data_IF_832524693068
#
_entry.id   IF_832524693068
#
_cell.length_a   1.000
_cell.length_b   1.000
_cell.length_c   1.000
_cell.angle_alpha   90.00
_cell.angle_beta   90.00
_cell.angle_gamma   90.00
#
_symmetry.space_group_name_H-M   'P 1'
#
loop_
_entity.id
_entity.type
_entity.pdbx_description
1 polymer ?
#
# COMPACT_ATOMS: atom_id res chain seq x y z
N UNK A 1 -32.85 9.18 19.20
CA UNK A 1 -31.07 8.92 18.94
C UNK A 1 -30.41 10.27 18.65
N UNK A 2 -29.71 10.37 19.42
CA UNK A 2 -28.96 11.80 19.69
C UNK A 2 -27.55 11.07 18.32
N UNK A 3 -27.77 12.32 17.26
CA UNK A 3 -26.67 12.42 16.21
C UNK A 3 -25.43 12.81 17.39
N UNK A 4 -24.41 11.74 16.95
CA UNK A 4 -23.06 11.80 17.71
C UNK A 4 -22.83 13.06 16.49
N UNK A 5 -22.23 14.50 16.95
CA UNK A 5 -21.81 15.24 16.60
C UNK A 5 -20.32 14.85 16.74
N UNK A 6 -19.85 13.99 15.16
CA UNK A 6 -18.37 14.14 15.11
C UNK A 6 -17.99 15.82 14.73
N UNK A 7 -16.66 15.66 15.37
CA UNK A 7 -16.11 17.29 15.00
C UNK A 7 -15.26 17.17 14.08
N UNK A 8 -14.81 18.02 13.35
CA UNK A 8 -13.84 17.94 11.91
C UNK A 8 -12.96 19.00 12.61
N UNK A 9 -11.25 18.67 12.34
CA UNK A 9 -10.50 19.49 12.49
C UNK A 9 -9.61 19.07 11.30
N UNK A 10 -8.61 20.20 10.55
CA UNK A 10 -7.42 20.19 9.98
C UNK A 10 -6.35 21.15 10.27
N UNK A 11 -5.83 20.28 9.83
CA UNK A 11 -4.01 21.18 9.82
C UNK A 11 -2.96 19.84 9.53
N UNK A 12 -1.67 20.47 9.68
CA UNK A 12 -0.56 19.87 9.23
C UNK A 12 -0.08 18.97 10.07
N UNK A 13 0.61 17.80 9.62
CA UNK A 13 1.10 16.62 10.67
C UNK A 13 2.67 17.26 11.36
N UNK A 14 2.47 17.67 12.43
CA UNK A 14 3.89 18.53 12.79
C UNK A 14 5.34 17.51 13.72
N UNK A 15 4.43 16.07 14.45
CA UNK A 15 5.31 15.15 14.94
C UNK A 15 4.73 13.96 14.70
N UNK A 16 4.84 12.62 14.29
CA UNK A 16 4.61 10.90 14.77
C UNK A 16 4.99 11.02 16.10
N UNK A 17 4.09 10.69 16.92
CA UNK A 17 4.83 10.51 17.98
C UNK A 17 4.77 9.17 18.55
N UNK A 18 3.52 8.19 17.88
CA UNK A 18 3.84 6.69 17.70
C UNK A 18 3.17 6.47 16.50
N UNK A 19 3.74 5.24 16.47
CA UNK A 19 2.95 4.19 15.30
C UNK A 19 3.03 3.01 15.41
N UNK A 20 1.97 2.17 15.23
CA UNK A 20 1.82 1.14 15.31
C UNK A 20 1.44 0.54 13.38
N UNK A 21 2.38 -0.18 12.67
CA UNK A 21 2.32 -0.73 11.81
C UNK A 21 1.18 -1.82 11.50
N UNK A 22 1.36 -2.62 12.17
CA UNK A 22 0.10 -4.08 12.24
C UNK A 22 -1.26 -3.40 11.94
N UNK A 23 -1.54 -2.99 12.68
CA UNK A 23 -3.21 -2.04 12.58
C UNK A 23 -3.56 -0.44 12.23
N UNK A 24 -1.92 0.17 11.98
CA UNK A 24 -2.03 1.79 11.62
C UNK A 24 -2.53 2.54 12.16
N UNK A 25 -2.55 1.83 14.07
CA UNK A 25 -2.89 3.02 14.69
C UNK A 25 -1.71 3.86 15.12
N UNK A 26 -2.09 5.12 15.35
CA UNK A 26 -0.68 6.25 15.23
C UNK A 26 -1.47 7.43 16.43
N UNK A 27 -0.62 7.94 16.80
CA UNK A 27 -0.57 9.00 17.62
C UNK A 27 -0.16 10.12 17.10
N UNK A 28 -0.24 11.49 16.37
CA UNK A 28 0.26 12.37 15.87
C UNK A 28 0.04 13.81 16.72
N UNK A 29 1.04 15.00 16.88
CA UNK A 29 0.55 16.49 16.91
C UNK A 29 0.40 16.68 15.33
N UNK A 30 -0.86 17.19 15.32
CA UNK A 30 -1.51 18.13 14.51
C UNK A 30 -1.27 19.76 14.54
N UNK A 31 -1.07 20.43 13.79
CA UNK A 31 -0.80 21.85 13.64
C UNK A 31 -2.52 22.56 13.31
N UNK A 32 -2.62 22.75 13.99
CA UNK A 32 -4.26 23.21 13.78
C UNK A 32 -4.19 24.78 14.03
N UNK A 33 -3.97 25.37 12.90
CA UNK A 33 -3.85 27.03 12.85
C UNK A 33 -3.05 28.09 13.53
N UNK A 34 -1.87 27.24 14.47
CA UNK A 34 -0.72 27.47 15.10
C UNK A 34 -0.95 26.52 16.19
N UNK A 35 -1.82 26.16 17.11
CA UNK A 35 -1.96 25.53 17.90
C UNK A 35 -2.07 23.75 17.71
N UNK A 36 -1.22 23.21 18.45
CA UNK A 36 -0.59 21.71 18.61
C UNK A 36 -2.00 21.15 19.17
N UNK A 37 -2.60 19.86 17.97
CA UNK A 37 -3.71 19.10 18.96
C UNK A 37 -3.03 17.50 18.90
N UNK A 38 -3.18 16.94 19.83
CA UNK A 38 -2.52 15.43 19.94
C UNK A 38 -3.96 14.83 19.35
N UNK A 39 -3.92 13.79 18.24
CA UNK A 39 -4.71 13.42 17.13
C UNK A 39 -3.98 11.69 17.62
N UNK A 40 -4.99 10.62 18.13
CA UNK A 40 -4.80 9.56 17.62
C UNK A 40 -6.09 8.93 17.26
N UNK A 41 -5.69 7.87 16.88
CA UNK A 41 -6.60 6.61 15.65
C UNK A 41 -6.11 5.95 14.90
N UNK A 42 -6.58 4.99 13.51
CA UNK A 42 -6.47 4.84 13.09
C UNK A 42 -5.71 5.33 11.34
N UNK A 43 -4.39 6.16 11.20
CA UNK A 43 -4.20 7.22 10.42
C UNK A 43 -2.93 6.37 9.47
N UNK A 44 -3.87 4.93 9.75
CA UNK A 44 -2.52 4.58 8.64
C UNK A 44 -1.50 5.22 7.61
N UNK A 45 -0.47 4.78 7.77
CA UNK A 45 0.68 5.52 6.82
C UNK A 45 0.73 7.24 6.87
N UNK A 46 -0.23 8.05 7.64
CA UNK A 46 0.51 9.37 8.40
C UNK A 46 1.64 9.76 8.52
N UNK A 47 2.77 10.70 8.04
CA UNK A 47 3.98 11.32 7.61
C UNK A 47 3.71 12.70 8.40
N UNK A 48 5.06 13.27 9.08
CA UNK A 48 5.22 14.87 9.06
C UNK A 48 4.80 15.12 7.54
N UNK A 49 4.58 16.91 7.90
CA UNK A 49 4.35 17.66 6.78
C UNK A 49 3.25 17.23 6.13
N UNK A 50 2.31 16.04 6.21
CA UNK A 50 1.34 15.89 5.89
C UNK A 50 0.40 16.76 6.00
N UNK A 51 -0.97 17.10 5.28
CA UNK A 51 -2.32 17.54 5.75
C UNK A 51 -3.21 16.85 5.63
N UNK A 52 -3.52 16.71 7.08
CA UNK A 52 -4.92 15.97 7.46
C UNK A 52 -6.24 16.50 7.81
N UNK A 53 -6.81 15.83 7.66
CA UNK A 53 -8.50 16.44 7.89
C UNK A 53 -8.87 15.02 8.68
N UNK A 54 -9.67 15.56 9.70
CA UNK A 54 -9.82 14.15 10.74
C UNK A 54 -11.25 14.45 11.05
N UNK A 55 -12.03 13.41 11.17
CA UNK A 55 -13.37 13.34 12.42
C UNK A 55 -13.30 12.96 12.96
N UNK A 56 -14.06 13.21 14.47
CA UNK A 56 -13.94 12.89 15.78
C UNK A 56 -14.82 12.94 17.08
N UNK A 57 -13.87 12.94 17.73
CA UNK A 57 -14.35 13.54 18.88
C UNK A 57 -13.53 13.91 19.94
N UNK A 58 -13.28 14.83 20.84
CA UNK A 58 -12.44 15.08 22.23
C UNK A 58 -12.83 14.63 23.34
N UNK A 59 -11.82 13.25 23.83
CA UNK A 59 -11.15 12.99 25.01
C UNK A 59 -10.22 13.32 25.98
N UNK A 60 -10.28 12.97 27.22
CA UNK A 60 -9.69 13.25 28.17
C UNK A 60 -8.41 12.21 28.64
N UNK A 61 -6.99 11.34 28.10
CA UNK A 61 -6.72 10.49 28.88
C UNK A 61 -6.07 11.02 29.98
N UNK A 62 -6.28 9.64 30.72
CA UNK A 62 -5.69 9.96 32.09
C UNK A 62 -4.25 10.35 32.37
N UNK A 63 -3.50 9.90 31.56
CA UNK A 63 -2.02 10.20 31.91
C UNK A 63 -1.72 11.12 30.48
N UNK A 64 -2.23 11.40 29.39
CA UNK A 64 -1.51 12.27 28.34
C UNK A 64 -2.52 13.67 28.24
N UNK A 65 -3.72 14.13 28.97
CA UNK A 65 -4.56 14.64 28.66
C UNK A 65 -5.44 14.82 27.28
N UNK A 66 -5.81 15.97 26.93
CA UNK A 66 -6.95 16.01 25.99
C UNK A 66 -6.40 16.00 24.45
N UNK A 67 -7.06 15.10 23.92
CA UNK A 67 -6.58 14.38 22.96
C UNK A 67 -7.91 13.96 21.74
N UNK A 68 -7.83 14.08 20.58
CA UNK A 68 -9.02 14.41 19.66
C UNK A 68 -8.51 13.11 19.03
N UNK A 69 -9.75 12.11 19.03
CA UNK A 69 -9.94 10.63 18.84
C UNK A 69 -10.55 10.63 17.67
N UNK A 70 -10.10 10.49 16.62
CA UNK A 70 -10.09 10.35 14.72
C UNK A 70 -10.98 8.83 14.41
N UNK A 71 -12.20 8.98 14.35
CA UNK A 71 -13.06 8.20 13.64
C UNK A 71 -12.74 7.33 12.49
N UNK A 72 -12.11 9.03 11.56
CA UNK A 72 -12.07 8.97 10.29
C UNK A 72 -10.76 9.80 10.16
N UNK A 73 -10.30 9.55 8.57
CA UNK A 73 -8.82 10.40 8.17
C UNK A 73 -9.13 11.18 6.60
N UNK A 74 -8.24 11.71 6.44
CA UNK A 74 -7.80 12.23 4.74
C UNK A 74 -7.08 13.01 4.86
N UNK A 75 -6.13 12.58 3.69
CA UNK A 75 -4.69 12.61 3.86
C UNK A 75 -4.28 13.30 2.66
N UNK A 76 -4.07 14.54 2.87
CA UNK A 76 -2.94 15.41 1.57
C UNK A 76 -1.75 15.39 1.65
N UNK A 77 -0.99 15.39 0.74
CA UNK A 77 0.34 15.79 0.39
C UNK A 77 0.86 17.01 0.62
N UNK A 78 1.63 17.22 1.31
CA UNK A 78 2.45 18.62 1.50
C UNK A 78 2.43 19.24 -0.07
N UNK A 79 2.01 20.62 0.09
CA UNK A 79 2.18 21.07 -1.31
C UNK A 79 3.43 22.60 -1.38
N UNK A 80 3.45 22.92 0.42
CA UNK A 80 4.73 23.74 0.51
C UNK A 80 6.05 23.37 0.50
N UNK A 81 6.94 24.20 0.35
CA UNK A 81 8.62 23.61 0.50
C UNK A 81 8.90 23.00 1.79
N UNK A 82 8.21 23.99 2.88
CA UNK A 82 8.64 23.83 4.08
C UNK A 82 7.62 22.47 4.36
N UNK A 83 6.88 22.27 4.57
CA UNK A 83 5.90 20.77 4.27
C UNK A 83 6.92 19.74 3.72
N UNK A 84 6.92 19.80 2.35
CA UNK A 84 7.97 19.17 1.43
C UNK A 84 9.06 18.62 2.22
N UNK A 85 9.77 19.44 2.80
CA UNK A 85 10.93 19.27 3.41
C UNK A 85 10.94 18.39 4.78
N UNK A 86 10.07 18.69 5.29
CA UNK A 86 9.90 17.86 6.58
C UNK A 86 9.34 16.36 6.58
N UNK A 87 8.09 16.43 5.38
CA UNK A 87 7.79 15.33 5.01
C UNK A 87 8.93 13.86 4.37
N UNK A 88 9.76 14.40 3.62
CA UNK A 88 11.08 14.33 3.29
C UNK A 88 11.77 14.05 3.89
N UNK A 89 12.39 14.76 4.95
CA UNK A 89 13.40 14.47 6.44
C UNK A 89 12.62 13.57 7.06
N UNK A 90 11.71 13.19 7.46
CA UNK A 90 10.82 12.08 7.78
C UNK A 90 11.34 10.69 7.60
N UNK A 91 10.91 9.91 8.37
CA UNK A 91 10.70 8.83 7.46
C UNK A 91 10.44 7.60 6.67
N UNK A 92 9.09 8.75 5.65
CA UNK A 92 8.34 8.72 4.95
C UNK A 92 8.95 7.33 3.76
N UNK A 93 10.24 8.43 3.22
CA UNK A 93 10.74 7.53 2.13
C UNK A 93 12.26 7.23 2.67
N UNK A 94 12.03 6.00 2.22
CA UNK A 94 13.23 4.94 2.55
C UNK A 94 14.60 5.32 1.83
N UNK A 95 15.44 5.76 2.35
CA UNK A 95 16.77 6.61 1.44
C UNK A 95 16.57 7.66 1.50
N UNK A 96 16.14 8.63 1.67
CA UNK A 96 15.67 10.18 2.10
C UNK A 96 15.95 10.67 3.53
N UNK A 97 16.99 10.78 3.61
CA UNK A 97 17.79 11.62 5.23
C UNK A 97 17.25 13.21 4.70
N UNK A 98 17.25 14.23 6.27
CA UNK A 98 17.43 14.97 6.26
C UNK A 98 18.46 15.91 5.48
N UNK A 99 19.45 15.65 4.78
CA UNK A 99 20.69 16.17 4.40
C UNK A 99 20.13 16.00 2.77
N UNK A 100 19.48 14.77 2.67
CA UNK A 100 19.44 14.83 0.98
C UNK A 100 17.84 15.50 0.83
N UNK A 101 16.95 15.25 1.82
CA UNK A 101 15.35 15.72 1.55
C UNK A 101 15.67 17.35 1.53
N UNK A 102 16.24 18.47 2.23
CA UNK A 102 17.30 19.51 1.89
C UNK A 102 17.93 19.93 0.24
N UNK A 103 18.39 19.15 0.11
CA UNK A 103 18.99 19.42 -1.48
C UNK A 103 18.53 19.18 -2.95
N UNK A 104 16.79 17.98 -2.28
CA UNK A 104 15.90 18.27 -3.29
C UNK A 104 14.98 19.16 -3.32
N UNK A 105 14.65 19.44 -2.15
CA UNK A 105 13.67 20.71 -1.98
C UNK A 105 14.36 22.26 -2.58
N UNK A 106 15.46 22.89 -2.30
CA UNK A 106 16.79 22.97 -2.81
C UNK A 106 16.91 23.23 -4.30
N UNK A 107 17.07 22.15 -4.88
CA UNK A 107 16.29 22.32 -6.29
C UNK A 107 15.14 22.03 -6.91
N UNK A 108 14.42 21.54 -6.13
CA UNK A 108 13.35 21.75 -7.49
C UNK A 108 11.74 22.28 -6.59
N UNK A 109 11.97 23.01 -5.21
CA UNK A 109 11.04 23.50 -4.44
C UNK A 109 9.78 22.77 -3.71
N UNK A 110 8.57 23.35 -4.58
CA UNK A 110 7.43 23.15 -4.31
C UNK A 110 7.19 21.07 -5.47
N UNK A 111 7.26 21.46 -6.21
CA UNK A 111 7.75 20.37 -7.51
C UNK A 111 7.99 19.34 -6.76
N UNK A 112 9.07 19.14 -5.88
CA UNK A 112 9.95 17.73 -5.45
C UNK A 112 8.77 16.40 -5.34
N UNK A 113 7.97 16.56 -5.23
CA UNK A 113 7.29 15.24 -4.61
C UNK A 113 6.45 14.62 -6.52
N UNK A 114 6.39 15.70 -7.49
CA UNK A 114 5.75 16.06 -8.71
C UNK A 114 7.19 15.33 -9.44
N UNK A 115 8.52 15.51 -9.18
CA UNK A 115 9.85 14.81 -9.59
C UNK A 115 9.85 13.63 -9.19
N UNK A 116 9.65 13.04 -8.57
CA UNK A 116 9.89 12.10 -7.67
C UNK A 116 8.76 10.81 -8.13
N UNK A 117 7.67 11.25 -8.52
CA UNK A 117 6.61 10.62 -9.00
C UNK A 117 6.33 10.50 -10.50
N UNK A 118 6.90 11.20 -11.25
CA UNK A 118 6.49 11.27 -12.71
C UNK A 118 8.09 11.95 -13.44
N UNK A 119 8.92 12.07 -12.95
CA UNK A 119 10.44 12.11 -13.48
C UNK A 119 11.51 12.02 -12.54
N UNK A 120 11.81 10.42 -11.79
CA UNK A 120 13.07 10.37 -11.31
C UNK A 120 13.94 10.30 -11.51
N UNK A 121 14.42 10.53 -12.67
CA UNK A 121 15.53 10.89 -13.74
C UNK A 121 15.78 12.22 -13.52
N UNK A 122 15.32 13.49 -12.99
CA UNK A 122 15.10 14.62 -12.99
C UNK A 122 16.10 14.72 -11.29
N UNK A 123 16.37 13.86 -10.36
CA UNK A 123 16.82 13.66 -9.27
C UNK A 123 18.29 13.11 -9.00
N UNK A 124 18.68 13.06 -10.68
CA UNK A 124 20.29 12.86 -10.36
C UNK A 124 20.72 14.23 -10.63
N UNK A 125 20.43 15.28 -10.74
CA UNK A 125 20.90 16.49 -10.75
C UNK A 125 21.04 16.97 -9.33
N UNK A 126 20.95 15.88 -8.26
CA UNK A 126 20.79 16.90 -6.91
C UNK A 126 22.26 15.41 -6.44
N UNK A 127 23.60 16.20 -5.85
CA UNK A 127 24.45 15.85 -5.46
C UNK A 127 24.28 14.41 -4.41
N UNK A 128 24.71 13.68 -4.71
CA UNK A 128 24.42 12.17 -3.92
C UNK A 128 22.58 11.45 -4.00
N UNK A 129 22.93 11.41 -5.07
CA UNK A 129 21.46 10.76 -6.12
C UNK A 129 21.44 10.60 -7.40
N UNK A 130 22.24 9.13 -7.44
CA UNK A 130 22.23 8.00 -8.62
C UNK A 130 21.59 7.81 -9.67
N UNK A 131 21.56 7.57 -10.69
CA UNK A 131 19.93 6.92 -11.65
C UNK A 131 19.23 5.68 -10.46
N UNK A 132 20.10 4.84 -10.46
CA UNK A 132 19.34 3.50 -9.41
C UNK A 132 18.75 3.82 -7.85
N UNK A 133 19.50 5.16 -7.69
CA UNK A 133 18.87 5.60 -5.96
C UNK A 133 17.85 6.36 -6.55
N UNK A 134 17.47 7.10 -7.31
CA UNK A 134 16.54 8.11 -7.67
C UNK A 134 15.27 7.06 -8.01
N UNK A 135 15.08 5.89 -8.75
CA UNK A 135 14.55 4.87 -8.88
C UNK A 135 13.89 4.33 -8.00
N UNK A 136 14.71 3.79 -6.65
CA UNK A 136 14.46 3.16 -5.54
C UNK A 136 13.30 4.60 -4.67
N UNK A 137 13.88 5.84 -4.67
CA UNK A 137 13.09 7.04 -3.86
C UNK A 137 11.93 7.07 -4.75
N UNK A 138 11.72 6.77 -6.11
CA UNK A 138 10.20 7.21 -6.57
C UNK A 138 9.59 5.75 -6.42
N UNK A 139 10.12 4.64 -6.29
CA UNK A 139 9.45 3.04 -6.06
C UNK A 139 8.93 3.26 -4.43
N UNK A 140 9.80 4.06 -3.64
CA UNK A 140 9.22 3.91 -2.15
C UNK A 140 8.00 5.04 -1.93
N UNK A 141 8.47 5.95 -2.94
CA UNK A 141 7.23 7.09 -2.72
C UNK A 141 6.08 6.61 -3.60
N UNK A 142 5.65 5.86 -4.49
CA UNK A 142 4.60 5.37 -4.80
C UNK A 142 4.22 4.39 -4.02
N UNK A 143 4.64 3.39 -3.27
CA UNK A 143 4.34 2.59 -2.12
C UNK A 143 3.28 3.13 -1.20
N UNK A 144 3.36 4.67 -1.17
CA UNK A 144 3.14 5.32 -0.06
C UNK A 144 1.69 6.27 -0.14
N UNK A 145 2.11 6.36 -1.39
CA UNK A 145 0.90 7.83 -2.41
C UNK A 145 0.47 7.39 -3.50
N UNK A 146 0.94 6.34 -3.91
CA UNK A 146 0.32 5.66 -5.53
C UNK A 146 -1.09 5.30 -5.20
N UNK A 147 -2.18 5.52 -4.46
CA UNK A 147 -3.44 4.61 -4.30
C UNK A 147 -3.81 5.12 -5.72
N UNK A 148 -4.44 6.45 -5.70
CA UNK A 148 -5.04 6.49 -7.52
C UNK A 148 -4.29 6.04 -8.69
N UNK A 149 -3.25 5.69 -8.52
CA UNK A 149 -2.13 4.82 -9.43
C UNK A 149 -2.04 3.72 -9.69
N UNK A 150 -2.12 3.37 -8.48
CA UNK A 150 -1.79 1.33 -8.07
C UNK A 150 -3.32 1.12 -8.54
N UNK A 151 -4.81 2.03 -8.06
CA UNK A 151 -5.86 1.44 -8.77
C UNK A 151 -6.12 1.66 -9.94
N UNK A 152 -5.35 2.51 -10.50
CA UNK A 152 -5.63 2.38 -12.64
C UNK A 152 -4.71 1.52 -12.83
N UNK A 153 -3.61 1.43 -12.45
CA UNK A 153 -2.39 -0.03 -12.79
C UNK A 153 -3.50 -1.75 -12.91
N UNK A 154 -3.89 -1.68 -11.25
CA UNK A 154 -4.94 -3.09 -11.19
C UNK A 154 -6.61 -2.74 -11.81
N UNK A 155 -6.61 -1.53 -12.06
CA UNK A 155 -7.55 -1.64 -13.42
C UNK A 155 -7.20 -2.00 -14.99
N UNK A 156 -6.33 -1.89 -15.05
CA UNK A 156 -5.46 -2.21 -16.44
C UNK A 156 -4.98 -3.39 -16.51
N UNK A 157 -5.02 -4.26 -15.33
CA UNK A 157 -4.80 -5.60 -15.15
C UNK A 157 -6.38 -6.52 -15.59
N UNK A 158 -7.82 -5.29 -15.56
CA UNK A 158 -9.33 -6.55 -15.39
C UNK A 158 -9.48 -6.34 -13.98
N UNK A 159 -8.48 -5.91 -13.00
CA UNK A 159 -9.55 -6.29 -11.61
C UNK A 159 -10.39 -4.98 -11.32
N UNK A 160 -11.53 -5.48 -11.06
CA UNK A 160 -11.91 -4.29 -10.17
C UNK A 160 -12.45 -3.65 -9.61
N UNK A 161 -12.78 -2.46 -8.96
CA UNK A 161 -12.63 -1.83 -7.72
C UNK A 161 -12.55 -2.22 -6.78
N UNK A 162 -13.62 -2.98 -5.99
CA UNK A 162 -13.86 -3.68 -4.59
C UNK A 162 -12.54 -4.87 -4.50
N UNK A 163 -12.00 -5.72 -5.59
CA UNK A 163 -10.62 -6.11 -5.40
C UNK A 163 -9.48 -5.18 -5.51
N UNK A 164 -9.59 -4.53 -6.44
CA UNK A 164 -8.55 -3.18 -5.94
C UNK A 164 -7.98 -2.60 -5.07
N UNK A 165 -9.23 -2.24 -4.36
CA UNK A 165 -8.92 -1.20 -2.91
C UNK A 165 -9.01 -2.27 -1.88
N UNK A 166 -9.56 -3.89 -1.97
CA UNK A 166 -8.25 -4.48 -1.02
C UNK A 166 -7.17 -5.23 -1.13
N UNK A 167 -6.77 -5.34 -2.49
CA UNK A 167 -5.52 -5.72 -2.64
C UNK A 167 -4.28 -4.47 -2.99
N UNK A 168 -4.93 -3.38 -2.61
CA UNK A 168 -4.17 -1.74 -2.24
C UNK A 168 -4.18 -1.97 -0.32
N UNK A 169 -5.53 -2.39 0.18
CA UNK A 169 -5.06 -2.03 1.70
C UNK A 169 -3.71 -3.45 1.92
N UNK A 170 -4.05 -4.48 1.61
CA UNK A 170 -2.81 -5.53 1.90
C UNK A 170 -1.54 -5.03 1.59
N UNK A 171 -1.38 -4.47 0.22
CA UNK A 171 -0.03 -4.81 -0.17
C UNK A 171 0.34 -2.90 -0.82
N UNK A 172 -0.42 -1.76 -0.87
CA UNK A 172 -0.01 -0.55 -0.76
C UNK A 172 0.55 -0.42 -2.74
N UNK A 173 0.89 0.60 -2.80
CA UNK A 173 1.58 0.79 -3.77
C UNK A 173 2.42 -0.39 -4.29
N UNK A 174 2.78 -1.41 -3.88
CA UNK A 174 3.60 -2.84 -4.64
C UNK A 174 2.50 -3.70 -5.36
N UNK A 175 0.82 -3.49 -4.82
CA UNK A 175 0.13 -4.67 -5.40
C UNK A 175 0.39 -5.14 -7.00
N UNK A 176 0.13 -3.59 -8.00
CA UNK A 176 0.40 -4.06 -9.41
C UNK A 176 2.09 -4.99 -9.91
N UNK A 177 3.55 -4.61 -9.23
CA UNK A 177 4.30 -5.40 -9.33
C UNK A 177 4.09 -6.95 -9.11
N UNK A 178 3.57 -7.09 -7.83
CA UNK A 178 3.47 -8.11 -7.02
C UNK A 178 2.59 -9.33 -7.96
N UNK A 179 1.40 -8.51 -8.34
CA UNK A 179 0.11 -9.49 -9.56
C UNK A 179 0.87 -9.71 -10.48
N UNK A 180 2.11 -8.61 -11.46
CA UNK A 180 2.35 -9.23 -12.71
C UNK A 180 3.43 -9.78 -12.58
N UNK A 181 4.41 -10.07 -11.07
CA UNK A 181 5.46 -11.12 -10.77
C UNK A 181 4.39 -12.73 -10.39
N UNK A 182 3.61 -12.58 -10.27
CA UNK A 182 2.37 -13.59 -9.83
C UNK A 182 1.30 -13.39 -9.66
N UNK A 183 0.30 -14.10 -10.78
CA UNK A 183 -1.00 -13.70 -10.92
C UNK A 183 -2.11 -14.30 -9.96
N UNK A 184 -1.56 -15.38 -9.93
CA UNK A 184 -2.02 -16.58 -9.20
C UNK A 184 -2.28 -16.11 -7.21
N UNK A 185 -1.82 -15.54 -7.06
CA UNK A 185 -1.81 -14.73 -5.81
C UNK A 185 -3.46 -13.94 -5.81
N UNK A 186 -3.83 -13.70 -6.70
CA UNK A 186 -5.10 -12.79 -6.57
C UNK A 186 -6.29 -14.11 -5.89
N UNK A 187 -5.92 -15.77 -6.52
CA UNK A 187 -6.69 -16.69 -6.06
C UNK A 187 -7.06 -16.60 -4.31
N UNK A 188 -6.04 -15.71 -3.70
CA UNK A 188 -5.95 -15.99 -2.24
C UNK A 188 -6.81 -14.77 -1.61
N UNK A 189 -6.60 -15.09 -0.24
CA UNK A 189 -6.70 -13.60 0.12
C UNK A 189 -5.36 -12.54 0.08
N UNK A 190 -6.23 -11.45 -0.15
CA UNK A 190 -7.42 -10.46 0.05
C UNK A 190 -8.09 -10.59 -1.01
N UNK A 191 -7.76 -10.90 -2.13
CA UNK A 191 -8.76 -10.57 -3.46
C UNK A 191 -9.67 -12.05 -3.57
N UNK A 192 -9.40 -12.83 -3.64
CA UNK A 192 -10.25 -14.35 -3.65
C UNK A 192 -10.64 -14.62 -5.00
N UNK A 193 -9.91 -14.21 -6.07
CA UNK A 193 -10.26 -13.66 -7.29
C UNK A 193 -10.26 -15.99 -7.98
N UNK A 194 -11.12 -15.71 -9.27
CA UNK A 194 -11.28 -16.58 -9.63
C UNK A 194 -9.86 -17.23 -10.31
N UNK A 195 -9.66 -18.84 -10.51
CA UNK A 195 -8.58 -19.20 -10.54
C UNK A 195 -8.35 -18.68 -12.10
N UNK A 196 -9.60 -18.66 -13.24
CA UNK A 196 -9.55 -18.38 -14.27
C UNK A 196 -9.15 -17.23 -14.92
N UNK A 197 -9.98 -16.03 -14.22
CA UNK A 197 -8.83 -15.08 -14.18
C UNK A 197 -7.84 -14.54 -14.28
N UNK A 198 -6.90 -14.93 -13.06
CA UNK A 198 -5.42 -15.14 -12.95
C UNK A 198 -4.89 -16.16 -13.64
N UNK A 199 -5.31 -17.48 -13.86
CA UNK A 199 -4.74 -18.12 -15.16
C UNK A 199 -4.75 -17.36 -17.02
N UNK A 200 -5.80 -16.81 -17.34
CA UNK A 200 -6.02 -15.54 -18.20
C UNK A 200 -5.28 -14.31 -17.95
N UNK A 201 -4.73 -13.84 -17.31
CA UNK A 201 -3.77 -12.47 -17.23
C UNK A 201 -2.83 -13.37 -16.98
N UNK A 202 -2.22 -14.19 -16.39
CA UNK A 202 -0.57 -15.03 -16.22
C UNK A 202 -0.88 -15.31 -17.94
N UNK A 203 -1.16 -15.70 -18.51
CA UNK A 203 -1.16 -16.25 -19.88
C UNK A 203 0.10 -14.77 -20.42
N UNK A 204 -1.11 -13.76 -20.08
CA UNK A 204 -0.74 -12.44 -20.69
C UNK A 204 0.81 -12.30 -20.48
N UNK A 205 1.13 -12.87 -19.27
CA UNK A 205 2.64 -12.80 -19.34
C UNK A 205 3.20 -13.96 -19.62
N UNK A 206 3.26 -14.81 -20.31
CA UNK A 206 3.79 -16.00 -20.65
C UNK A 206 3.57 -17.29 -19.78
N UNK A 207 3.01 -17.25 -19.06
CA UNK A 207 2.81 -17.89 -17.84
C UNK A 207 1.91 -19.08 -18.04
N UNK A 208 1.97 -20.24 -18.92
CA UNK A 208 0.60 -20.93 -19.55
C UNK A 208 1.18 -22.41 -19.72
N UNK A 209 0.17 -23.03 -20.25
CA UNK A 209 0.58 -24.73 -19.85
C UNK A 209 0.93 -25.54 -19.12
N UNK A 210 2.10 -26.11 -19.16
CA UNK A 210 2.83 -26.81 -17.79
C UNK A 210 3.96 -26.17 -17.77
N UNK A 211 3.87 -24.51 -17.05
CA UNK A 211 4.64 -23.87 -16.43
C UNK A 211 4.45 -24.33 -14.86
N UNK A 212 5.74 -24.21 -14.68
CA UNK A 212 5.97 -24.36 -13.01
C UNK A 212 5.07 -23.50 -11.93
N UNK A 213 5.06 -22.49 -12.26
CA UNK A 213 4.00 -21.63 -11.37
C UNK A 213 3.09 -21.36 -11.74
N UNK A 214 2.30 -22.24 -13.11
CA UNK A 214 0.90 -22.46 -13.17
C UNK A 214 0.82 -24.13 -12.68
N UNK A 215 1.35 -24.85 -12.80
CA UNK A 215 1.01 -26.27 -11.81
C UNK A 215 1.05 -25.56 -10.31
N UNK A 216 2.00 -24.86 -9.50
CA UNK A 216 2.21 -24.67 -8.13
C UNK A 216 1.06 -23.95 -7.61
N UNK A 217 0.37 -23.43 -8.28
CA UNK A 217 -0.89 -22.45 -8.22
C UNK A 217 -1.89 -23.10 -8.65
N UNK A 218 -2.41 -24.28 -9.37
CA UNK A 218 -3.21 -25.22 -9.45
C UNK A 218 -3.25 -25.90 -7.84
N UNK A 219 -2.14 -26.41 -7.49
CA UNK A 219 -1.92 -27.03 -6.58
C UNK A 219 -2.67 -26.80 -5.21
N UNK A 220 -1.95 -25.22 -5.14
CA UNK A 220 -2.24 -24.59 -3.89
C UNK A 220 -3.89 -23.99 -4.02
N UNK A 221 -4.29 -23.85 -4.86
CA UNK A 221 -5.85 -23.78 -5.52
C UNK A 221 -6.73 -24.46 -5.19
N UNK A 222 -6.36 -26.15 -5.35
CA UNK A 222 -7.01 -27.12 -5.44
C UNK A 222 -7.07 -27.34 -3.78
N UNK A 223 -5.69 -26.91 -2.57
CA UNK A 223 -5.75 -26.86 -1.27
C UNK A 223 -6.69 -26.52 -0.59
N UNK A 224 -6.86 -25.34 -0.99
CA UNK A 224 -7.39 -23.81 -0.69
C UNK A 224 -9.43 -24.04 -0.62
N UNK A 225 -9.27 -24.76 -1.89
CA UNK A 225 -10.80 -25.18 -2.08
C UNK A 225 -10.61 -26.18 -0.90
N UNK A 226 -10.17 -27.35 -1.03
CA UNK A 226 -10.31 -28.14 -0.20
C UNK A 226 -10.39 -27.50 1.68
N UNK A 227 -9.63 -26.76 1.86
CA UNK A 227 -9.80 -26.33 3.23
C UNK A 227 -10.93 -25.18 2.92
N UNK A 228 -11.59 -24.74 2.50
CA UNK A 228 -13.15 -23.97 2.63
C UNK A 228 -14.35 -24.66 2.75
N UNK A 229 -13.70 -26.19 2.22
CA UNK A 229 -14.81 -27.16 2.27
C UNK A 229 -14.37 -27.96 3.69
N UNK A 230 -13.68 -27.13 4.78
CA UNK A 230 -13.25 -27.99 5.65
C UNK A 230 -12.27 -28.86 6.31
N UNK A 231 -11.99 -29.37 5.19
CA UNK A 231 -10.71 -30.50 5.09
C UNK A 231 -9.59 -29.72 5.51
N UNK A 232 -8.80 -30.66 6.40
CA UNK A 232 -7.43 -30.75 6.94
C UNK A 232 -6.41 -31.14 6.13
N UNK A 233 -6.68 -32.09 5.80
CA UNK A 233 -5.56 -32.88 4.59
C UNK A 233 -6.24 -33.25 3.36
N UNK A 234 -5.57 -33.67 2.10
CA UNK A 234 -5.94 -33.99 1.01
C UNK A 234 -5.14 -34.99 0.70
N UNK A 235 -4.88 -36.69 0.32
CA UNK A 235 -3.76 -37.22 -0.32
C UNK A 235 -3.44 -37.00 -1.36
N UNK A 236 -1.87 -37.32 -1.61
CA UNK A 236 -1.29 -36.70 -2.76
C UNK A 236 -1.81 -37.23 -3.76
N UNK A 237 -1.96 -38.17 -4.20
CA UNK A 237 -2.50 -38.55 -5.47
C UNK A 237 -3.94 -38.17 -5.72
N UNK A 238 -4.55 -37.67 -4.89
CA UNK A 238 -5.92 -37.33 -4.91
C UNK A 238 -5.86 -35.83 -4.87
N UNK A 239 -4.80 -34.85 -4.85
CA UNK A 239 -4.20 -33.89 -5.13
C UNK A 239 -4.18 -33.55 -6.88
N UNK A 240 -2.90 -34.47 -6.97
CA UNK A 240 -2.34 -34.66 -8.58
C UNK A 240 -3.18 -35.00 -9.08
N UNK A 241 -4.47 -35.62 -9.34
CA UNK A 241 -5.70 -36.20 -9.82
C UNK A 241 -6.60 -35.01 -10.16
N UNK A 242 -6.93 -34.47 -9.38
CA UNK A 242 -8.11 -33.27 -9.36
C UNK A 242 -7.20 -31.82 -10.51
N UNK A 243 -5.89 -31.77 -9.90
CA UNK A 243 -5.45 -30.94 -10.54
C UNK A 243 -4.73 -30.98 -11.81
N UNK A 244 -3.94 -32.01 -12.28
CA UNK A 244 -3.77 -32.06 -13.66
C UNK A 244 -5.01 -32.03 -14.58
N UNK A 245 -6.34 -32.61 -14.05
CA UNK A 245 -7.47 -32.70 -14.85
C UNK A 245 -7.86 -31.25 -15.16
N UNK A 246 -7.94 -30.39 -14.06
CA UNK A 246 -8.13 -29.28 -13.65
C UNK A 246 -7.32 -27.97 -14.66
N UNK A 247 -6.57 -28.30 -14.60
CA UNK A 247 -5.38 -27.43 -15.79
C UNK A 247 -5.33 -27.72 -16.94
N UNK A 248 -5.74 -29.28 -17.30
CA UNK A 248 -5.59 -29.81 -18.46
C UNK A 248 -4.15 -30.00 -19.31
N UNK A 249 -3.40 -30.27 -18.16
CA UNK A 249 -2.22 -30.94 -18.46
C UNK A 249 -1.69 -32.08 -17.82
N UNK A 250 -0.53 -32.77 -18.28
CA UNK A 250 0.12 -33.95 -18.00
C UNK A 250 0.06 -34.42 -16.58
N UNK A 251 -0.12 -35.83 -16.14
CA UNK A 251 -0.34 -36.15 -15.04
C UNK A 251 1.31 -35.70 -14.15
N UNK A 252 2.69 -36.42 -14.88
CA UNK A 252 3.74 -36.59 -14.69
C UNK A 252 4.15 -34.63 -14.30
N UNK A 253 3.37 -33.70 -14.97
CA UNK A 253 4.37 -32.69 -14.35
C UNK A 253 3.36 -32.06 -13.55
N UNK A 254 2.67 -32.94 -12.91
CA UNK A 254 2.11 -32.42 -11.36
C UNK A 254 2.75 -32.94 -10.17
N UNK A 255 3.70 -34.18 -10.39
CA UNK A 255 3.91 -34.97 -9.46
C UNK A 255 5.44 -33.91 -9.24
#
# INVERSE_FOLDING_TARGET
MEEARSERINGTVETVLYRNEANGYAVVDLDVNGELVTVTGSLFGVAEGEELTVWGEYSNHPTYGVQFNASACERVLPSSATAILKYLSGSAISGVGPVLARRIVEAFGEQSLDIIAKSPERLTAVKGVSAPKAQRIAEEFRKIFGVRETLAELAELGIDTDSALKLYRAWQGAAPELVRGNPYMLCGEPARMDFAFADGLAANFGVEGEHTDRLRAGLVFTLRHNLDNGHTCLPAEALIDKVYKFLDVSRDSVE
#
